data_IF_525923950101
#
_entry.id   IF_525923950101
#
_cell.length_a   1.000
_cell.length_b   1.000
_cell.length_c   1.000
_cell.angle_alpha   90.00
_cell.angle_beta   90.00
_cell.angle_gamma   90.00
#
_symmetry.space_group_name_H-M   'P 1'
#
loop_
_entity.id
_entity.type
_entity.pdbx_description
1 polymer ?
#
# COMPACT_ATOMS: atom_id res chain seq x y z
N UNK A 1 -7.32 -0.51 -23.74
CA UNK A 1 -6.52 -2.47 -24.29
C UNK A 1 -4.99 -1.63 -24.80
N UNK A 2 -5.12 -0.83 -25.22
CA UNK A 2 -3.64 -0.29 -25.98
C UNK A 2 -2.63 0.21 -24.55
N UNK A 3 -2.93 0.30 -23.25
CA UNK A 3 -1.93 0.39 -22.39
C UNK A 3 -1.32 -0.15 -21.81
N UNK A 4 -1.75 -2.04 -22.19
CA UNK A 4 -1.56 -2.55 -21.29
C UNK A 4 -0.02 -3.53 -21.80
N UNK A 5 0.04 -3.22 -23.41
CA UNK A 5 1.12 -3.96 -23.99
C UNK A 5 2.87 -3.05 -23.55
N UNK A 6 2.44 -1.82 -23.48
CA UNK A 6 3.54 -0.60 -23.75
C UNK A 6 4.09 -0.49 -21.88
N UNK A 7 3.50 -0.70 -20.79
CA UNK A 7 3.63 -0.64 -19.34
C UNK A 7 3.93 -1.81 -18.69
N UNK A 8 5.15 -1.64 -18.54
CA UNK A 8 5.83 -3.21 -17.35
C UNK A 8 5.02 -3.02 -16.06
N UNK A 9 3.48 -2.42 -16.01
CA UNK A 9 2.33 -2.96 -15.00
C UNK A 9 1.61 -3.72 -15.19
N UNK A 10 1.78 -5.26 -14.45
CA UNK A 10 0.95 -6.05 -15.26
C UNK A 10 -0.74 -5.32 -14.86
N UNK A 11 -1.45 -6.00 -15.79
CA UNK A 11 -2.59 -5.68 -15.82
C UNK A 11 -3.83 -5.55 -14.68
N UNK A 12 -3.29 -6.74 -13.41
CA UNK A 12 -3.89 -7.09 -12.37
C UNK A 12 -4.23 -5.92 -11.64
N UNK A 13 -2.33 -5.02 -11.81
CA UNK A 13 -2.00 -4.11 -10.96
C UNK A 13 -2.73 -2.31 -11.09
N UNK A 14 -2.81 -2.96 -12.59
CA UNK A 14 -3.97 -1.46 -13.20
C UNK A 14 -5.13 -1.52 -13.01
N UNK A 15 -5.76 -2.75 -13.16
CA UNK A 15 -7.43 -2.74 -12.76
C UNK A 15 -7.20 -2.57 -11.52
N UNK A 16 -6.89 -3.22 -10.09
CA UNK A 16 -6.39 -2.96 -8.36
C UNK A 16 -5.94 -1.15 -8.47
N UNK A 17 -5.52 -0.31 -9.09
CA UNK A 17 -5.03 0.97 -8.76
C UNK A 17 -6.41 1.79 -9.22
N UNK A 18 -6.78 1.32 -10.42
CA UNK A 18 -7.93 2.00 -11.16
C UNK A 18 -9.26 2.24 -9.69
N UNK A 19 -9.74 0.38 -9.54
CA UNK A 19 -10.81 0.40 -8.77
C UNK A 19 -10.75 1.31 -7.48
N UNK A 20 -9.14 1.26 -6.55
CA UNK A 20 -8.88 1.98 -5.22
C UNK A 20 -9.40 3.64 -5.43
N UNK A 21 -8.36 3.94 -6.89
CA UNK A 21 -8.90 5.70 -7.15
C UNK A 21 -10.28 5.43 -6.91
N UNK A 22 -11.24 5.01 -8.12
CA UNK A 22 -12.64 5.45 -7.78
C UNK A 22 -13.02 5.39 -6.73
N UNK A 23 -13.10 4.37 -6.17
CA UNK A 23 -14.04 4.26 -4.51
C UNK A 23 -13.63 5.58 -3.63
N UNK A 24 -11.83 5.60 -3.64
CA UNK A 24 -11.26 6.96 -2.58
C UNK A 24 -12.01 8.21 -2.97
N UNK A 25 -12.27 8.74 -4.42
CA UNK A 25 -12.48 10.03 -5.00
C UNK A 25 -14.08 9.74 -4.96
N UNK A 26 -14.78 8.53 -5.16
CA UNK A 26 -16.59 8.38 -4.95
C UNK A 26 -16.84 8.95 -3.66
N UNK A 27 -15.98 8.39 -2.89
CA UNK A 27 -16.43 8.50 -1.43
C UNK A 27 -15.98 9.98 -0.96
N UNK A 28 -14.97 10.58 -1.47
CA UNK A 28 -14.28 11.96 -1.22
C UNK A 28 -15.68 13.30 -1.53
N UNK A 29 -16.09 12.73 -2.71
CA UNK A 29 -16.98 13.65 -3.18
C UNK A 29 -18.84 13.47 -2.57
N UNK A 30 -18.61 12.30 -1.94
CA UNK A 30 -19.80 11.79 -1.31
C UNK A 30 -19.92 12.58 0.25
N UNK A 31 -18.28 12.59 0.56
CA UNK A 31 -18.24 13.31 2.03
C UNK A 31 -18.26 15.02 1.99
N UNK A 32 -17.86 15.18 0.50
CA UNK A 32 -17.98 16.96 0.43
C UNK A 32 -19.66 17.03 -0.33
N UNK A 33 -20.32 16.37 -0.90
CA UNK A 33 -21.72 16.70 -1.29
C UNK A 33 -22.81 16.48 -0.57
N UNK A 34 -22.36 15.29 0.64
CA UNK A 34 -23.97 14.82 1.27
C UNK A 34 -23.68 15.87 2.16
N UNK A 35 -25.10 15.99 2.14
CA UNK A 35 -25.52 16.43 3.78
C UNK A 35 -26.29 16.07 4.66
N UNK A 36 -26.73 14.75 4.38
CA UNK A 36 -27.29 13.77 5.18
C UNK A 36 -25.93 13.04 6.48
N UNK A 37 -26.44 12.72 7.70
CA UNK A 37 -25.02 11.90 8.94
C UNK A 37 -24.97 10.56 8.81
N UNK A 38 -26.52 10.18 8.03
CA UNK A 38 -26.08 8.37 8.10
C UNK A 38 -25.75 7.76 7.39
N UNK A 39 -25.47 8.59 6.09
CA UNK A 39 -25.03 7.03 4.88
C UNK A 39 -23.56 7.46 5.10
N UNK A 40 -22.70 8.91 5.48
CA UNK A 40 -21.15 8.46 5.37
C UNK A 40 -20.64 7.82 6.80
N UNK A 41 -21.00 7.41 7.59
CA UNK A 41 -20.57 7.13 8.51
C UNK A 41 -20.86 5.63 8.43
N UNK A 42 -21.41 4.90 7.87
CA UNK A 42 -21.16 3.70 7.88
C UNK A 42 -20.23 2.90 7.15
N UNK A 43 -20.23 3.77 5.57
CA UNK A 43 -19.21 3.19 4.77
C UNK A 43 -17.43 4.03 5.09
N UNK A 44 -17.48 4.87 5.97
CA UNK A 44 -16.23 5.07 6.31
C UNK A 44 -15.70 4.47 7.56
N UNK A 45 -16.75 3.44 8.45
CA UNK A 45 -16.41 2.45 9.20
C UNK A 45 -15.86 1.30 8.55
N UNK A 46 -16.62 0.94 7.43
CA UNK A 46 -16.33 -0.05 6.78
C UNK A 46 -15.11 -0.45 5.78
N UNK A 47 -15.38 0.71 5.05
CA UNK A 47 -14.07 0.76 3.69
C UNK A 47 -12.86 1.42 4.45
N UNK A 48 -12.58 2.50 5.35
CA UNK A 48 -11.33 3.09 5.73
C UNK A 48 -11.17 2.57 7.22
N UNK A 49 -11.92 1.54 7.52
CA UNK A 49 -11.62 1.25 9.20
C UNK A 49 -12.01 2.36 10.02
N UNK A 50 -12.25 2.14 11.38
CA UNK A 50 -12.77 3.29 12.38
C UNK A 50 -11.89 3.69 12.70
N UNK A 51 -12.01 5.07 11.51
CA UNK A 51 -10.63 6.23 12.10
C UNK A 51 -10.91 7.29 13.38
N UNK A 52 -11.57 6.62 14.13
CA UNK A 52 -11.54 7.03 15.65
C UNK A 52 -10.19 6.63 16.04
N UNK A 53 -8.90 7.60 16.04
CA UNK A 53 -7.69 7.12 17.12
C UNK A 53 -7.88 7.28 18.71
N UNK A 54 -9.34 7.77 18.84
CA UNK A 54 -9.75 7.57 20.15
C UNK A 54 -9.97 6.23 20.47
N UNK A 55 -10.36 5.26 19.73
CA UNK A 55 -10.87 3.66 19.91
C UNK A 55 -9.89 2.91 19.89
N UNK A 56 -8.31 3.48 19.75
CA UNK A 56 -7.42 2.64 19.85
C UNK A 56 -6.57 2.27 20.77
N UNK A 57 -6.86 0.76 21.52
CA UNK A 57 -6.83 0.46 22.76
C UNK A 57 -5.36 0.43 22.80
N UNK A 58 -4.74 0.95 23.83
CA UNK A 58 -2.99 0.76 24.18
C UNK A 58 -2.63 -0.81 23.58
N UNK A 59 -3.14 -1.43 23.86
CA UNK A 59 -2.82 -2.78 23.74
C UNK A 59 -2.67 -2.94 22.24
N UNK A 60 -3.86 -2.98 21.25
CA UNK A 60 -3.53 -2.95 20.18
C UNK A 60 -2.48 -2.38 19.39
N UNK A 61 -2.12 -1.18 19.94
CA UNK A 61 -0.28 -0.33 19.38
C UNK A 61 0.24 -0.70 19.49
N UNK A 62 0.55 -1.50 20.84
CA UNK A 62 1.86 -2.37 21.32
C UNK A 62 2.00 -3.62 20.44
N UNK A 63 1.01 -4.49 20.26
CA UNK A 63 1.02 -5.20 19.02
C UNK A 63 1.10 -5.03 17.42
N UNK A 64 1.04 -4.14 17.37
CA UNK A 64 1.35 -3.60 15.79
C UNK A 64 2.98 -3.44 16.17
N UNK A 65 3.16 -2.39 16.65
CA UNK A 65 5.10 -2.45 16.67
C UNK A 65 5.37 -2.99 17.14
N UNK A 66 5.26 -4.47 17.93
CA UNK A 66 6.00 -5.57 17.49
C UNK A 66 6.07 -5.92 16.90
N UNK A 67 4.99 -6.59 16.23
CA UNK A 67 4.24 -7.03 14.71
C UNK A 67 5.43 -6.35 13.80
N UNK A 68 5.22 -4.97 13.46
CA UNK A 68 6.00 -4.36 12.60
C UNK A 68 7.89 -4.32 12.96
N UNK A 69 8.46 -4.61 14.26
CA UNK A 69 9.64 -4.73 14.23
C UNK A 69 9.76 -6.08 13.67
N UNK A 70 9.60 -7.43 14.41
CA UNK A 70 9.21 -8.79 13.90
C UNK A 70 9.67 -8.78 12.43
N UNK A 71 8.38 -8.30 11.69
CA UNK A 71 8.62 -8.39 10.22
C UNK A 71 9.79 -7.41 9.57
N UNK A 72 9.88 -6.50 10.12
CA UNK A 72 11.55 -5.55 9.36
C UNK A 72 12.21 -6.89 9.55
N UNK A 73 12.59 -7.13 10.91
CA UNK A 73 14.04 -8.38 11.45
C UNK A 73 13.67 -9.09 10.61
N UNK A 74 12.53 -9.87 10.37
CA UNK A 74 12.49 -11.06 8.95
C UNK A 74 12.85 -10.82 8.32
N UNK A 75 12.53 -9.84 6.96
CA UNK A 75 12.68 -9.15 6.36
C UNK A 75 14.53 -8.83 5.97
N UNK A 76 14.79 -8.15 6.67
CA UNK A 76 16.53 -7.80 6.26
C UNK A 76 16.85 -8.76 6.84
N UNK A 77 16.69 -10.11 7.63
CA UNK A 77 17.32 -11.47 8.00
C UNK A 77 17.27 -12.06 6.39
N UNK A 78 15.95 -12.08 6.23
CA UNK A 78 15.95 -13.10 5.04
C UNK A 78 16.04 -12.30 3.90
N UNK A 79 16.06 -11.22 3.33
CA UNK A 79 16.58 -10.27 1.91
C UNK A 79 17.28 -11.26 0.97
N UNK A 80 18.10 -11.59 1.47
CA UNK A 80 19.04 -12.54 0.20
C UNK A 80 18.11 -13.68 -0.47
N UNK A 81 17.55 -14.44 0.71
CA UNK A 81 16.24 -15.54 0.24
C UNK A 81 15.45 -14.83 -0.68
N UNK A 82 14.69 -14.67 0.10
CA UNK A 82 13.40 -13.77 -0.48
C UNK A 82 13.90 -12.70 -1.98
N UNK A 83 14.93 -12.18 -1.85
CA UNK A 83 15.02 -11.53 -3.32
C UNK A 83 15.30 -13.18 -4.54
N UNK A 84 15.92 -13.71 -4.11
CA UNK A 84 16.14 -14.77 -4.32
C UNK A 84 15.16 -15.68 -5.31
N UNK A 85 14.11 -16.00 -4.29
CA UNK A 85 12.66 -16.34 -4.65
C UNK A 85 11.49 -16.23 -5.28
N UNK A 86 11.89 -14.30 -5.45
CA UNK A 86 10.93 -13.73 -5.93
C UNK A 86 10.86 -13.63 -7.12
N UNK A 87 12.53 -13.16 -7.31
CA UNK A 87 12.89 -13.08 -8.84
C UNK A 87 13.53 -14.11 -9.47
N UNK A 88 13.16 -15.37 -9.22
CA UNK A 88 13.77 -16.51 -9.97
C UNK A 88 14.20 -17.90 -9.12
N UNK A 89 12.51 -18.12 -9.18
CA UNK A 89 11.97 -19.31 -8.46
C UNK A 89 12.99 -20.59 -8.83
N UNK A 90 13.10 -20.70 -10.33
CA UNK A 90 13.96 -22.03 -11.38
C UNK A 90 15.11 -22.11 -10.33
N UNK A 91 15.63 -21.06 -11.13
CA UNK A 91 17.53 -21.13 -10.23
C UNK A 91 17.59 -21.07 -8.63
N UNK A 92 16.65 -20.90 -7.81
CA UNK A 92 16.75 -20.89 -6.18
C UNK A 92 16.21 -22.25 -5.98
N UNK A 93 15.43 -23.35 -6.58
CA UNK A 93 15.70 -24.60 -6.91
C UNK A 93 16.44 -25.48 -7.11
N UNK A 94 17.38 -25.10 -8.70
CA UNK A 94 18.47 -25.66 -8.47
C UNK A 94 19.84 -25.30 -7.77
N UNK A 95 19.46 -23.84 -6.96
CA UNK A 95 20.54 -24.15 -6.20
C UNK A 95 20.28 -24.88 -4.94
N UNK A 96 19.32 -25.87 -4.81
CA UNK A 96 18.89 -26.62 -3.74
C UNK A 96 18.19 -25.80 -2.62
N UNK A 97 17.55 -24.41 -2.45
CA UNK A 97 16.75 -23.66 -1.55
C UNK A 97 15.63 -24.58 -1.75
N UNK A 98 15.01 -24.74 -0.37
CA UNK A 98 13.43 -24.65 -0.56
C UNK A 98 12.75 -23.76 -0.55
N UNK A 99 12.52 -23.28 -1.77
CA UNK A 99 11.35 -22.63 -2.41
C UNK A 99 10.24 -22.42 -1.72
N UNK A 100 9.42 -23.75 -1.33
CA UNK A 100 7.89 -23.63 -1.12
C UNK A 100 7.94 -23.28 0.24
N UNK A 101 8.71 -23.60 1.13
CA UNK A 101 8.86 -22.70 2.51
C UNK A 101 8.61 -21.83 2.40
N UNK A 102 9.93 -20.60 1.69
CA UNK A 102 9.75 -19.48 1.80
C UNK A 102 8.99 -18.88 1.01
N UNK A 103 8.40 -19.13 -0.12
CA UNK A 103 6.98 -18.98 -0.24
C UNK A 103 6.05 -18.75 0.45
N UNK A 104 5.68 -19.87 1.59
CA UNK A 104 4.39 -20.07 2.49
C UNK A 104 4.80 -18.84 3.47
N UNK A 105 6.25 -18.75 4.01
CA UNK A 105 6.48 -17.72 5.24
C UNK A 105 6.18 -16.29 4.44
N UNK A 106 6.60 -16.05 3.20
CA UNK A 106 6.38 -14.57 2.84
C UNK A 106 4.36 -14.65 2.81
N UNK A 107 4.03 -15.03 2.31
CA UNK A 107 2.49 -15.89 2.62
C UNK A 107 1.76 -15.66 3.43
N UNK A 108 2.51 -16.17 4.77
CA UNK A 108 1.87 -16.49 6.00
C UNK A 108 2.15 -14.85 6.39
N UNK A 109 3.33 -14.34 6.39
CA UNK A 109 3.43 -13.12 7.25
C UNK A 109 2.67 -11.88 6.41
N UNK A 110 2.83 -11.57 4.79
CA UNK A 110 1.77 -10.92 4.03
C UNK A 110 0.41 -10.73 4.50
N UNK A 111 -0.10 -12.16 4.72
CA UNK A 111 -1.41 -12.68 5.32
C UNK A 111 -1.71 -12.14 6.54
N UNK A 112 -0.69 -11.96 7.87
CA UNK A 112 -0.87 -11.66 9.14
C UNK A 112 -0.92 -9.91 8.76
N UNK A 113 0.05 -9.50 8.25
CA UNK A 113 -0.02 -7.97 8.37
C UNK A 113 -1.12 -7.70 7.91
N UNK A 114 -1.91 -7.69 6.63
CA UNK A 114 -3.04 -7.34 5.60
C UNK A 114 -4.10 -7.41 6.94
N UNK A 115 -4.21 -8.50 7.91
CA UNK A 115 -5.91 -8.58 8.99
C UNK A 115 -5.68 -8.11 9.68
N UNK A 116 -4.01 -7.38 9.85
CA UNK A 116 -4.07 -6.77 11.24
C UNK A 116 -4.16 -5.07 10.72
N UNK A 117 -3.75 -5.24 9.79
CA UNK A 117 -3.77 -4.12 9.32
C UNK A 117 -5.18 -3.40 8.74
N UNK A 118 -5.88 -4.07 7.94
CA UNK A 118 -7.49 -4.04 7.60
C UNK A 118 -8.12 -3.59 9.07
N UNK A 119 -7.83 -4.12 10.09
CA UNK A 119 -8.89 -4.03 11.24
C UNK A 119 -8.45 -2.44 11.40
N UNK A 120 -7.84 -2.23 11.72
CA UNK A 120 -6.92 -0.98 11.88
C UNK A 120 -7.43 0.56 11.40
N UNK A 121 -6.97 -0.14 9.98
CA UNK A 121 -6.96 1.25 9.35
C UNK A 121 -7.92 0.93 8.05
N UNK A 122 -8.46 0.04 7.90
CA UNK A 122 -9.12 -0.41 6.70
C UNK A 122 -8.63 -0.99 5.78
N UNK A 123 -9.74 -1.60 4.57
CA UNK A 123 -9.36 -2.74 3.40
C UNK A 123 -8.85 -1.69 2.37
N UNK A 124 -9.07 -0.79 2.08
CA UNK A 124 -9.17 0.53 1.08
C UNK A 124 -7.89 1.06 1.08
N UNK A 125 -7.79 1.68 2.52
CA UNK A 125 -6.22 2.51 2.93
C UNK A 125 -5.46 0.86 2.34
N UNK A 126 -5.47 0.19 3.16
CA UNK A 126 -4.52 -0.50 3.17
C UNK A 126 -3.98 -0.90 1.51
N UNK A 127 -4.90 -1.34 0.64
CA UNK A 127 -4.37 -1.31 -0.54
C UNK A 127 -4.07 -0.34 -1.71
N UNK A 128 -4.59 0.60 -1.25
CA UNK A 128 -3.81 2.01 -1.46
C UNK A 128 -2.56 1.66 -1.67
N UNK A 129 -1.88 1.67 0.24
CA UNK A 129 -0.65 1.83 0.97
C UNK A 129 0.35 1.05 0.01
N UNK A 130 -0.04 -0.26 -0.19
CA UNK A 130 0.53 -1.14 -0.80
C UNK A 130 0.60 -1.07 -2.19
N UNK A 131 -0.46 -0.74 -2.64
CA UNK A 131 -0.29 -0.79 -4.62
C UNK A 131 0.23 0.44 -4.81
N UNK A 132 0.42 1.87 -4.59
CA UNK A 132 0.66 2.89 -4.86
C UNK A 132 1.94 3.59 -4.92
N UNK A 133 2.38 2.91 -3.87
CA UNK A 133 4.15 3.40 -3.74
C UNK A 133 4.49 2.28 -4.13
N UNK A 134 4.76 1.35 -3.94
CA UNK A 134 5.36 0.01 -4.90
C UNK A 134 5.40 0.61 -6.32
N UNK A 135 4.38 0.82 -6.77
CA UNK A 135 4.00 0.81 -8.47
C UNK A 135 5.09 2.04 -8.73
N UNK A 136 4.34 3.28 -8.11
CA UNK A 136 5.60 4.21 -8.14
C UNK A 136 7.06 4.19 -8.00
N UNK A 137 7.42 3.37 -7.37
CA UNK A 137 9.45 3.49 -7.15
C UNK A 137 9.38 2.54 -8.07
N UNK A 138 8.68 1.33 -8.63
CA UNK A 138 9.09 0.94 -10.06
C UNK A 138 9.27 1.69 -10.71
N UNK A 139 8.67 2.80 -11.08
CA UNK A 139 8.65 3.64 -12.63
C UNK A 139 9.64 4.31 -12.54
N UNK A 140 11.11 4.73 -11.38
CA UNK A 140 12.01 5.20 -11.50
C UNK A 140 13.14 4.19 -10.93
N UNK A 141 13.19 3.45 -9.84
CA UNK A 141 13.93 2.24 -10.09
C UNK A 141 14.15 1.15 -11.10
N UNK A 142 15.15 0.20 -10.88
CA UNK A 142 15.12 -1.10 -11.38
C UNK A 142 15.50 -1.88 -10.42
N UNK A 143 16.39 -1.59 -9.17
CA UNK A 143 17.01 -2.33 -8.74
C UNK A 143 16.02 -2.90 -6.86
N UNK A 144 15.71 -4.12 -6.92
CA UNK A 144 15.08 -4.45 -5.76
C UNK A 144 15.15 -3.33 -4.39
N UNK A 145 16.32 -3.54 -4.51
CA UNK A 145 16.75 -2.88 -3.31
C UNK A 145 16.27 -1.04 -2.82
N UNK A 146 16.26 -0.47 -4.19
CA UNK A 146 16.15 0.30 -4.34
C UNK A 146 14.62 0.98 -4.41
N UNK A 147 13.45 -0.21 -5.37
CA UNK A 147 12.47 -0.14 -5.18
C UNK A 147 12.09 -0.02 -3.86
N UNK A 148 11.86 -1.04 -3.10
CA UNK A 148 12.24 -1.40 -1.38
C UNK A 148 12.10 -0.26 -0.49
N UNK A 149 13.10 0.60 -0.67
CA UNK A 149 13.47 1.44 0.18
C UNK A 149 12.67 2.77 -0.52
N UNK A 150 12.96 3.30 -1.43
CA UNK A 150 11.76 3.92 -2.12
C UNK A 150 10.71 3.85 -1.33
N UNK A 151 10.37 2.77 -2.14
CA UNK A 151 8.39 2.27 -1.71
C UNK A 151 8.16 2.83 -0.05
N UNK A 152 8.77 2.48 1.00
CA UNK A 152 8.39 2.13 2.17
C UNK A 152 8.95 4.00 2.56
N UNK A 153 9.91 4.44 2.13
CA UNK A 153 10.18 6.12 2.10
C UNK A 153 8.52 7.07 1.88
N UNK A 154 8.37 6.71 0.58
CA UNK A 154 7.08 7.00 0.05
C UNK A 154 5.72 7.14 0.41
N UNK A 155 5.67 5.46 0.98
CA UNK A 155 3.92 5.16 2.21
C UNK A 155 4.07 6.12 3.48
N UNK A 156 5.37 6.31 3.81
CA UNK A 156 5.47 7.01 5.10
C UNK A 156 5.03 8.65 5.07
N UNK A 157 5.64 8.93 3.58
CA UNK A 157 5.72 10.43 3.57
C UNK A 157 3.99 10.35 2.94
N UNK A 158 3.85 9.60 2.17
CA UNK A 158 1.92 10.29 1.75
C UNK A 158 1.38 10.40 2.76
N UNK A 159 1.11 9.19 3.59
CA UNK A 159 0.59 9.17 4.70
C UNK A 159 0.43 9.84 6.33
N UNK A 160 1.51 10.37 6.33
CA UNK A 160 2.02 11.26 6.86
C UNK A 160 1.76 13.03 6.38
N UNK A 161 1.76 13.48 5.36
CA UNK A 161 1.15 13.72 4.07
C UNK A 161 -0.75 14.31 4.22
N UNK A 162 -0.95 13.21 3.84
CA UNK A 162 -2.60 12.85 3.83
C UNK A 162 -3.29 12.84 4.86
N UNK A 163 -2.77 12.56 6.31
CA UNK A 163 -3.22 12.92 7.36
C UNK A 163 -2.95 14.40 7.84
N UNK A 164 -2.20 15.61 6.99
CA UNK A 164 -2.23 16.53 7.55
C UNK A 164 -3.60 17.30 6.72
N UNK A 165 -3.21 16.89 5.50
CA UNK A 165 -4.23 17.45 4.52
C UNK A 165 -5.34 17.03 5.17
N UNK A 166 -5.72 15.94 5.46
CA UNK A 166 -6.93 16.00 5.86
C UNK A 166 -7.45 16.80 6.96
N UNK A 167 -6.45 16.98 8.04
CA UNK A 167 -6.67 17.39 9.12
C UNK A 167 -6.93 19.20 8.85
N UNK A 168 -6.43 19.39 7.86
CA UNK A 168 -6.33 21.16 7.53
C UNK A 168 -7.67 21.14 6.31
N UNK A 169 -8.30 20.37 5.90
CA UNK A 169 -9.40 20.20 4.84
C UNK A 169 -10.73 20.06 5.47
N UNK A 170 -10.54 19.68 6.55
CA UNK A 170 -11.51 18.58 7.49
C UNK A 170 -12.55 17.45 6.44
N UNK A 171 -11.66 16.79 6.26
CA UNK A 171 -11.82 15.61 4.95
C UNK A 171 -11.81 14.14 5.70
N UNK A 172 -12.25 12.97 5.28
CA UNK A 172 -12.10 11.89 5.99
C UNK A 172 -10.51 11.51 5.26
N UNK A 173 -9.83 11.02 6.83
CA UNK A 173 -8.36 10.79 6.65
C UNK A 173 -8.10 10.04 5.76
N UNK A 174 -8.83 8.28 5.73
CA UNK A 174 -8.78 7.52 4.67
C UNK A 174 -8.50 8.23 3.06
N UNK A 175 -10.04 8.23 2.91
CA UNK A 175 -9.77 8.84 1.08
C UNK A 175 -8.77 9.81 0.94
N UNK A 176 -8.64 11.06 1.89
CA UNK A 176 -7.20 11.55 1.91
C UNK A 176 -5.86 11.46 1.70
N UNK A 177 -5.77 10.30 2.12
CA UNK A 177 -4.40 9.46 1.74
C UNK A 177 -4.66 8.89 0.71
N UNK A 178 -5.44 8.09 0.48
CA UNK A 178 -5.35 7.45 -1.09
C UNK A 178 -5.45 8.87 -2.09
N UNK A 179 -5.56 9.68 -2.19
CA UNK A 179 -5.72 11.14 -3.53
C UNK A 179 -4.75 11.09 -3.04
N UNK A 180 -3.84 11.32 -1.96
CA UNK A 180 -2.19 11.54 -1.91
C UNK A 180 -1.43 10.92 -2.50
N UNK A 181 -1.30 9.40 -2.00
CA UNK A 181 -0.98 8.51 -2.95
C UNK A 181 -1.07 8.44 -4.24
N UNK A 182 -2.57 8.46 -4.92
CA UNK A 182 -2.23 8.85 -6.13
C UNK A 182 -1.79 9.83 -6.73
N UNK A 183 -2.02 11.12 -6.03
CA UNK A 183 -1.22 12.32 -6.79
C UNK A 183 0.37 11.98 -7.03
N UNK A 184 0.52 11.11 -5.80
CA UNK A 184 2.22 10.62 -5.76
C UNK A 184 2.83 10.32 -7.09
N UNK A 185 1.80 9.46 -7.25
CA UNK A 185 1.86 7.88 -8.45
C UNK A 185 1.99 8.45 -9.68
N UNK A 186 1.05 9.75 -9.87
CA UNK A 186 0.77 10.98 -11.01
C UNK A 186 2.60 11.46 -11.50
N UNK A 187 2.59 11.90 -10.20
CA UNK A 187 4.12 13.18 -9.92
C UNK A 187 5.56 11.76 -10.26
N UNK A 188 5.53 10.80 -10.12
CA UNK A 188 6.38 9.44 -10.27
C UNK A 188 6.59 9.00 -11.55
N UNK A 189 4.83 8.89 -12.01
CA UNK A 189 4.86 8.62 -13.41
C UNK A 189 5.39 9.89 -14.40
N UNK A 190 4.84 10.89 -14.33
CA UNK A 190 5.50 11.80 -14.86
C UNK A 190 7.17 11.94 -15.06
N UNK A 191 7.75 11.89 -13.95
CA UNK A 191 9.09 11.97 -14.15
C UNK A 191 10.01 10.56 -14.75
N UNK A 192 9.44 9.22 -14.34
CA UNK A 192 9.90 8.53 -14.63
C UNK A 192 10.25 8.71 -16.56
N UNK A 193 8.72 8.78 -17.36
CA UNK A 193 8.57 9.23 -18.64
C UNK A 193 9.29 10.38 -18.99
N UNK A 194 10.04 11.63 -18.28
CA UNK A 194 11.04 12.54 -18.34
C UNK A 194 12.51 12.02 -18.41
N UNK A 195 12.54 11.07 -17.78
CA UNK A 195 13.63 10.58 -17.42
C UNK A 195 14.47 9.43 -18.44
N UNK A 196 12.91 8.94 -19.58
CA UNK A 196 13.55 7.76 -20.49
C UNK A 196 13.45 6.47 -20.00
N UNK A 197 13.12 6.39 -19.15
CA UNK A 197 12.77 5.33 -18.48
C UNK A 197 11.70 3.97 -18.59
#
# INVERSE_FOLDING_TARGET
LRTGQNTKIKGDAAVAMISVSALAIGYMLMNIFSTGPNVSGDVCSTLFGSTSILTLTSAQVKVCVILSVVVVILFVVFYHKIFCVTFDESFAKATGMKTDCYNLLIAVITAVIIVLAMNLVGSLLISALIIFPALSSMRIFKSFLSVTICSVVLSVICAVLGLLLSILAGTPVGSTIVVTDMVAFGVFSVIGRLTGR
#
